data_IF_522421823308
#
_entry.id   IF_522421823308
#
_cell.length_a   1.000
_cell.length_b   1.000
_cell.length_c   1.000
_cell.angle_alpha   90.00
_cell.angle_beta   90.00
_cell.angle_gamma   90.00
#
_symmetry.space_group_name_H-M   'P 1'
#
loop_
_entity.id
_entity.type
_entity.pdbx_description
1 polymer ?
#
# COMPACT_ATOMS: atom_id res chain seq x y z
N UNK A 1 6.18 -6.19 34.95
CA UNK A 1 6.43 -5.61 36.33
C UNK A 1 6.80 -6.80 37.18
N UNK A 2 6.45 -7.50 37.08
CA UNK A 2 7.21 -8.91 37.82
C UNK A 2 7.90 -9.85 37.40
N UNK A 3 8.58 -9.35 36.09
CA UNK A 3 9.27 -10.04 35.36
C UNK A 3 10.68 -9.15 35.92
N UNK A 4 10.69 -8.11 36.77
CA UNK A 4 11.70 -7.85 37.45
C UNK A 4 12.01 -7.75 38.83
N UNK A 5 11.68 -8.88 39.32
CA UNK A 5 11.86 -9.38 40.72
C UNK A 5 13.33 -10.09 40.66
N UNK A 6 14.30 -10.07 42.26
CA UNK A 6 15.23 -9.83 42.10
C UNK A 6 15.18 -11.74 42.31
N UNK A 7 14.22 -12.23 42.80
CA UNK A 7 13.68 -13.97 42.41
C UNK A 7 13.84 -14.82 41.15
N UNK A 8 13.95 -13.95 40.18
CA UNK A 8 13.88 -14.51 38.61
C UNK A 8 15.11 -14.09 38.35
N UNK A 9 15.84 -15.21 38.14
CA UNK A 9 17.25 -15.32 37.26
C UNK A 9 17.40 -15.53 36.19
N UNK A 10 17.55 -14.74 35.00
CA UNK A 10 17.36 -15.15 33.50
C UNK A 10 18.38 -16.65 33.10
N UNK A 11 20.01 -16.12 33.33
CA UNK A 11 20.72 -17.04 33.24
C UNK A 11 20.67 -18.55 33.69
N UNK A 12 19.40 -18.75 34.86
CA UNK A 12 19.57 -20.34 35.40
C UNK A 12 18.47 -21.13 34.34
N UNK A 13 17.99 -20.23 33.39
CA UNK A 13 16.95 -21.41 32.57
C UNK A 13 17.24 -20.77 31.06
N UNK A 14 18.08 -19.73 30.95
CA UNK A 14 18.53 -19.30 29.30
C UNK A 14 19.44 -20.57 28.69
N UNK A 15 19.52 -21.27 27.57
CA UNK A 15 19.90 -22.05 26.96
C UNK A 15 20.92 -21.25 25.73
N UNK A 16 22.61 -21.68 26.12
CA UNK A 16 23.06 -21.83 24.47
C UNK A 16 22.58 -22.58 23.31
N UNK A 17 22.80 -22.24 22.39
CA UNK A 17 22.49 -23.08 21.28
C UNK A 17 23.66 -23.82 20.55
N UNK A 18 23.92 -24.59 20.19
CA UNK A 18 25.29 -25.47 20.23
C UNK A 18 25.42 -24.76 18.36
N UNK A 19 26.73 -23.97 17.50
CA UNK A 19 26.19 -24.79 16.63
C UNK A 19 26.62 -25.88 16.05
N UNK A 20 26.06 -26.19 14.92
CA UNK A 20 26.13 -27.25 13.92
C UNK A 20 27.66 -27.33 13.21
N UNK A 21 28.01 -28.59 12.87
CA UNK A 21 29.53 -28.45 12.37
C UNK A 21 29.37 -27.69 11.31
N UNK A 22 29.85 -26.52 11.04
CA UNK A 22 30.31 -25.82 9.83
C UNK A 22 30.79 -26.30 8.38
N UNK A 23 31.43 -27.47 8.48
CA UNK A 23 31.60 -28.49 7.23
C UNK A 23 30.83 -29.37 6.67
N UNK A 24 29.93 -29.54 7.54
CA UNK A 24 28.75 -30.07 6.63
C UNK A 24 27.98 -29.22 5.60
N UNK A 25 27.81 -27.97 6.74
CA UNK A 25 26.84 -27.18 5.71
C UNK A 25 27.72 -26.82 4.57
N UNK A 26 27.33 -26.73 3.47
CA UNK A 26 28.39 -25.87 1.95
C UNK A 26 28.23 -24.09 1.95
N UNK A 27 28.31 -23.66 3.49
CA UNK A 27 27.87 -22.17 3.13
C UNK A 27 29.53 -21.17 2.61
N UNK A 28 29.22 -20.47 2.02
CA UNK A 28 30.38 -19.83 1.88
C UNK A 28 30.98 -18.82 3.00
N UNK A 29 31.81 -18.85 3.34
CA UNK A 29 32.41 -17.93 4.45
C UNK A 29 32.17 -16.82 5.23
N UNK A 30 31.64 -16.17 3.81
CA UNK A 30 30.56 -14.64 4.67
C UNK A 30 29.48 -15.15 5.18
N UNK A 31 28.58 -15.82 4.86
CA UNK A 31 27.35 -16.62 5.10
C UNK A 31 27.40 -17.21 6.20
N UNK A 32 28.90 -17.65 6.50
CA UNK A 32 29.39 -18.96 8.07
C UNK A 32 29.45 -16.83 9.19
N UNK A 33 30.29 -16.36 8.93
CA UNK A 33 30.10 -15.22 9.58
C UNK A 33 28.77 -14.69 10.22
N UNK A 34 27.92 -14.24 9.35
CA UNK A 34 27.18 -13.60 9.09
C UNK A 34 25.95 -14.85 10.73
N UNK A 35 25.73 -15.65 10.14
CA UNK A 35 25.17 -16.64 11.16
C UNK A 35 25.87 -16.85 12.61
N UNK A 36 27.30 -16.56 12.82
CA UNK A 36 27.69 -16.47 13.82
C UNK A 36 27.28 -15.27 15.00
N UNK A 37 27.28 -14.57 14.06
CA UNK A 37 26.65 -12.65 14.48
C UNK A 37 25.13 -12.98 14.80
N UNK A 38 24.30 -13.54 14.35
CA UNK A 38 23.24 -14.02 14.26
C UNK A 38 22.00 -13.78 15.78
N UNK A 39 20.99 -13.93 16.42
CA UNK A 39 20.48 -13.97 17.52
C UNK A 39 20.77 -15.30 18.06
N UNK A 40 20.48 -16.47 17.13
CA UNK A 40 20.67 -17.67 17.89
C UNK A 40 21.92 -18.19 18.61
N UNK A 41 22.94 -17.42 18.01
CA UNK A 41 24.48 -17.95 18.14
C UNK A 41 25.24 -17.38 19.04
N UNK A 42 24.39 -15.79 18.80
CA UNK A 42 25.65 -14.58 19.91
C UNK A 42 25.50 -14.45 21.28
N UNK A 43 24.52 -14.68 21.82
CA UNK A 43 24.35 -14.92 23.29
C UNK A 43 23.18 -16.12 23.32
N UNK A 44 23.00 -16.54 24.68
CA UNK A 44 22.32 -17.26 25.55
C UNK A 44 20.67 -16.94 25.37
N UNK A 45 20.04 -18.19 24.84
CA UNK A 45 18.92 -17.25 24.60
C UNK A 45 17.97 -17.40 25.75
N UNK A 46 17.23 -16.49 25.98
CA UNK A 46 16.20 -16.19 27.20
C UNK A 46 14.61 -16.88 26.45
N UNK A 47 13.79 -17.91 26.99
CA UNK A 47 12.84 -18.59 26.07
C UNK A 47 11.64 -17.36 26.56
N UNK A 48 11.60 -16.12 27.79
CA UNK A 48 10.85 -15.47 28.27
C UNK A 48 11.24 -14.23 26.85
N UNK A 49 12.02 -14.01 26.50
CA UNK A 49 12.46 -13.13 25.48
C UNK A 49 11.21 -12.61 24.43
N UNK A 50 10.96 -13.93 23.68
CA UNK A 50 9.96 -14.14 22.60
C UNK A 50 8.69 -14.04 23.10
N UNK A 51 8.10 -14.22 24.24
CA UNK A 51 6.92 -14.02 25.01
C UNK A 51 6.43 -12.28 25.09
N UNK A 52 7.78 -11.89 25.19
CA UNK A 52 7.90 -9.99 24.86
C UNK A 52 8.30 -9.69 26.68
N UNK A 53 9.41 -10.63 27.39
CA UNK A 53 9.31 -9.95 28.61
C UNK A 53 10.89 -10.45 28.98
N UNK A 54 11.36 -8.78 28.93
CA UNK A 54 13.08 -8.56 29.07
C UNK A 54 12.97 -7.47 30.63
N UNK A 55 14.05 -8.02 31.11
CA UNK A 55 14.90 -7.29 32.44
C UNK A 55 15.43 -6.34 31.56
N UNK A 56 14.95 -5.10 32.52
CA UNK A 56 15.22 -3.50 31.90
C UNK A 56 15.52 -2.85 33.17
N UNK A 57 16.89 -2.32 33.52
CA UNK A 57 17.30 -1.05 34.45
C UNK A 57 16.46 -0.09 34.56
N UNK A 58 15.67 0.24 33.37
CA UNK A 58 14.59 1.33 33.19
C UNK A 58 13.22 0.81 33.04
N UNK A 59 12.65 0.30 34.27
CA UNK A 59 10.93 -0.07 34.18
C UNK A 59 10.25 1.15 33.39
N UNK A 60 10.56 2.03 33.58
CA UNK A 60 9.39 3.04 32.94
C UNK A 60 9.82 3.10 31.76
N UNK A 61 10.97 3.35 31.16
CA UNK A 61 11.32 3.53 29.54
C UNK A 61 10.74 2.25 28.98
N UNK A 62 10.98 0.86 29.43
CA UNK A 62 10.43 -0.20 28.89
C UNK A 62 8.77 -0.33 28.79
N UNK A 63 7.77 -0.10 29.86
CA UNK A 63 6.61 0.27 29.79
C UNK A 63 5.88 1.35 29.41
N UNK A 64 6.58 2.37 28.56
CA UNK A 64 6.44 3.55 28.43
C UNK A 64 5.15 3.31 27.23
N UNK A 65 5.33 2.27 26.35
CA UNK A 65 4.00 2.45 25.60
C UNK A 65 2.83 1.79 25.50
N UNK A 66 2.84 0.75 26.70
CA UNK A 66 2.23 0.05 26.90
C UNK A 66 0.86 1.19 28.02
N UNK A 67 1.37 1.62 28.33
CA UNK A 67 1.30 2.94 29.67
C UNK A 67 0.46 4.06 28.65
N UNK A 68 1.43 4.09 27.59
CA UNK A 68 0.31 5.86 26.64
C UNK A 68 -0.56 4.89 26.23
N UNK A 69 -0.20 3.19 25.52
CA UNK A 69 -1.84 2.95 25.00
C UNK A 69 -2.90 2.78 25.81
N UNK A 70 -2.96 2.23 27.25
CA UNK A 70 -3.64 2.39 28.54
C UNK A 70 -4.28 3.66 27.62
N UNK A 71 -3.61 4.94 28.48
CA UNK A 71 -4.09 5.57 28.66
C UNK A 71 -5.29 6.63 27.47
N UNK A 72 -4.57 6.47 26.48
CA UNK A 72 -5.51 6.14 25.27
C UNK A 72 -6.45 5.95 25.29
N UNK A 73 -7.11 4.34 25.56
CA UNK A 73 -7.65 3.71 25.58
C UNK A 73 -8.76 3.94 27.20
N UNK A 74 -8.11 4.78 28.07
CA UNK A 74 -8.82 5.40 29.48
C UNK A 74 -9.66 6.51 28.62
N UNK A 75 -8.78 7.48 27.65
CA UNK A 75 -8.83 8.74 27.29
C UNK A 75 -10.28 9.04 26.11
N UNK A 76 -10.34 7.75 25.11
CA UNK A 76 -11.27 7.32 24.33
C UNK A 76 -12.55 6.83 25.08
N UNK A 77 -12.62 6.18 26.14
CA UNK A 77 -13.75 5.83 27.15
C UNK A 77 -14.34 7.28 27.74
N UNK A 78 -13.19 8.08 28.60
CA UNK A 78 -14.28 9.26 28.89
C UNK A 78 -14.91 10.22 28.00
N UNK A 79 -13.82 10.48 26.75
CA UNK A 79 -14.32 10.85 25.69
C UNK A 79 -16.10 9.95 25.72
N UNK A 80 -15.97 9.25 25.52
CA UNK A 80 -17.48 8.71 24.83
C UNK A 80 -18.66 9.02 26.09
N UNK A 81 -17.74 8.86 27.29
CA UNK A 81 -18.60 9.02 28.55
C UNK A 81 -19.67 10.18 28.68
N UNK A 82 -17.97 11.02 28.57
CA UNK A 82 -18.73 12.91 28.71
C UNK A 82 -19.53 13.62 27.34
N UNK A 83 -19.49 12.78 26.64
CA UNK A 83 -20.60 13.32 25.61
C UNK A 83 -22.12 12.82 25.51
N UNK A 84 -22.00 11.31 26.21
CA UNK A 84 -23.08 10.81 26.74
C UNK A 84 -23.65 11.81 27.85
N UNK A 85 -23.26 11.90 28.92
CA UNK A 85 -23.22 12.89 30.20
C UNK A 85 -23.68 13.95 29.25
N UNK A 86 -23.18 15.32 28.67
CA UNK A 86 -23.64 16.66 27.65
C UNK A 86 -24.70 16.28 27.57
N UNK A 87 -25.10 15.13 26.65
CA UNK A 87 -26.31 15.15 25.70
C UNK A 87 -27.47 14.77 26.98
N UNK A 88 -27.62 13.87 28.18
CA UNK A 88 -28.44 13.73 28.66
C UNK A 88 -28.79 15.02 29.79
N UNK A 89 -27.62 15.60 30.21
CA UNK A 89 -27.80 17.03 30.99
C UNK A 89 -28.85 17.77 29.90
N UNK A 90 -28.36 17.91 28.81
CA UNK A 90 -29.33 18.91 27.74
C UNK A 90 -30.19 18.49 27.14
N UNK A 91 -30.67 17.12 27.14
CA UNK A 91 -31.89 16.36 26.98
C UNK A 91 -31.60 16.05 24.95
N UNK A 92 -30.33 16.48 24.81
CA UNK A 92 -30.06 16.02 23.33
C UNK A 92 -30.39 14.36 22.99
N UNK A 93 -30.90 14.60 21.56
CA UNK A 93 -30.84 12.99 21.14
C UNK A 93 -29.37 12.98 20.86
N UNK A 94 -29.00 11.53 20.19
CA UNK A 94 -28.05 11.19 19.85
C UNK A 94 -28.15 11.47 18.16
N UNK A 95 -27.19 12.21 17.83
CA UNK A 95 -27.66 12.67 16.08
C UNK A 95 -27.33 11.90 15.29
N UNK A 96 -28.12 11.39 14.13
CA UNK A 96 -28.52 10.63 13.33
C UNK A 96 -27.37 10.27 12.41
N UNK A 97 -27.01 10.88 11.94
CA UNK A 97 -25.81 10.95 11.22
C UNK A 97 -24.14 11.56 11.58
N UNK A 98 -23.00 10.48 11.90
CA UNK A 98 -21.49 10.85 12.60
C UNK A 98 -20.96 11.78 11.73
N UNK A 99 -21.69 13.20 11.77
CA UNK A 99 -21.09 14.18 11.01
C UNK A 99 -20.77 15.43 12.48
N UNK A 100 -19.17 16.08 12.41
CA UNK A 100 -19.03 17.23 12.34
C UNK A 100 -20.16 18.59 12.27
N UNK A 101 -20.14 19.08 11.39
CA UNK A 101 -20.96 19.96 10.99
C UNK A 101 -21.91 19.71 10.46
N UNK A 102 -23.13 19.78 11.06
CA UNK A 102 -24.95 19.64 10.92
C UNK A 102 -25.94 20.52 10.50
N UNK A 103 -24.97 21.16 10.16
CA UNK A 103 -25.82 22.43 9.49
C UNK A 103 -25.29 22.34 8.01
N UNK A 104 -24.77 21.82 7.39
CA UNK A 104 -23.82 21.47 6.04
C UNK A 104 -24.41 20.79 5.16
N UNK A 105 -25.29 20.46 4.30
CA UNK A 105 -25.94 19.80 2.94
C UNK A 105 -25.43 19.81 1.95
N UNK A 106 -25.56 18.69 0.96
CA UNK A 106 -25.55 19.00 0.02
C UNK A 106 -25.41 20.09 -1.19
N UNK A 107 -27.18 21.07 -0.78
CA UNK A 107 -27.40 22.05 -1.35
C UNK A 107 -26.11 23.23 -0.68
N UNK A 108 -25.37 22.98 0.64
CA UNK A 108 -24.80 24.06 0.73
C UNK A 108 -23.40 24.25 0.10
N UNK A 109 -22.82 23.25 -0.87
CA UNK A 109 -21.68 22.40 -1.03
C UNK A 109 -21.77 23.70 -2.63
N UNK A 110 -22.67 24.44 -2.78
CA UNK A 110 -21.95 25.08 -4.38
C UNK A 110 -22.80 26.85 -3.61
N UNK A 111 -22.41 27.08 -2.40
CA UNK A 111 -22.72 28.71 -2.12
C UNK A 111 -21.39 29.70 -1.98
N UNK A 112 -20.63 28.73 -1.42
CA UNK A 112 -19.31 29.60 -1.44
C UNK A 112 -18.07 28.50 -0.79
N UNK A 113 -16.88 28.90 -0.99
CA UNK A 113 -16.00 28.07 -0.64
C UNK A 113 -15.86 27.74 1.30
N UNK A 114 -15.86 28.17 2.16
CA UNK A 114 -16.26 27.80 3.46
C UNK A 114 -16.94 26.49 3.13
N UNK A 115 -18.46 26.94 2.87
CA UNK A 115 -19.13 25.62 2.88
C UNK A 115 -18.71 24.70 2.21
N UNK A 116 -18.10 24.78 0.69
CA UNK A 116 -17.55 23.51 0.68
C UNK A 116 -16.40 22.82 0.99
N UNK A 117 -14.89 23.46 1.80
CA UNK A 117 -14.72 23.05 3.09
C UNK A 117 -15.28 22.05 3.98
N UNK A 118 -16.55 22.47 4.49
CA UNK A 118 -16.91 22.30 5.65
C UNK A 118 -17.52 20.81 5.11
N UNK A 119 -18.43 20.79 3.82
CA UNK A 119 -18.94 19.41 3.31
C UNK A 119 -17.84 18.59 2.82
N UNK A 120 -16.80 18.74 2.79
CA UNK A 120 -15.60 18.06 2.21
C UNK A 120 -15.17 17.41 4.05
N UNK A 121 -15.16 18.03 4.78
CA UNK A 121 -14.60 17.72 5.92
C UNK A 121 -15.50 16.60 6.61
N UNK A 122 -16.83 16.95 6.14
CA UNK A 122 -17.99 15.97 7.05
C UNK A 122 -18.03 14.05 6.14
N UNK A 123 -17.98 14.73 4.80
CA UNK A 123 -18.49 13.72 3.58
C UNK A 123 -17.10 13.03 2.59
N UNK A 124 -15.50 13.83 2.75
CA UNK A 124 -14.81 13.52 1.82
C UNK A 124 -14.39 11.82 1.80
N UNK A 125 -14.52 11.27 2.91
CA UNK A 125 -14.19 9.63 3.09
C UNK A 125 -15.36 8.89 2.37
N UNK A 126 -15.98 9.42 2.53
CA UNK A 126 -17.84 8.95 2.29
C UNK A 126 -17.81 8.87 0.64
N UNK A 127 -16.92 10.08 0.13
CA UNK A 127 -17.01 10.56 -1.61
C UNK A 127 -15.96 9.41 -2.03
N UNK A 128 -14.67 9.89 -1.68
CA UNK A 128 -13.49 9.03 -2.00
C UNK A 128 -12.98 8.07 -1.43
N UNK A 129 -13.58 7.18 -0.66
CA UNK A 129 -12.86 6.04 -0.11
C UNK A 129 -12.70 4.74 -0.50
N UNK A 130 -13.72 5.02 -2.26
CA UNK A 130 -12.57 3.97 -3.17
C UNK A 130 -11.73 4.48 -3.40
N UNK A 131 -11.47 5.58 -4.02
CA UNK A 131 -10.63 6.26 -4.94
C UNK A 131 -9.25 6.41 -3.53
N UNK A 132 -9.52 6.72 -2.65
CA UNK A 132 -8.04 6.38 -1.37
C UNK A 132 -7.63 5.31 -1.27
N UNK A 133 -8.83 4.33 -1.15
CA UNK A 133 -8.13 2.96 -0.43
C UNK A 133 -7.36 2.43 -1.72
N UNK A 134 -8.18 2.59 -2.89
CA UNK A 134 -7.12 1.63 -3.78
C UNK A 134 -5.94 2.36 -4.39
N UNK A 135 -6.18 4.22 -4.29
CA UNK A 135 -4.80 4.77 -4.79
C UNK A 135 -3.70 4.07 -3.98
N UNK A 136 -3.67 3.88 -2.89
CA UNK A 136 -2.66 3.58 -1.33
C UNK A 136 -2.38 2.43 -1.52
N UNK A 137 -3.03 1.30 -2.17
CA UNK A 137 -2.57 -0.08 -2.54
C UNK A 137 -1.12 -0.26 -3.21
N UNK A 138 -0.97 0.48 -4.26
CA UNK A 138 0.49 0.77 -5.20
C UNK A 138 1.41 1.78 -4.19
N UNK A 139 1.27 2.20 -3.33
CA UNK A 139 1.94 3.02 -2.72
C UNK A 139 2.83 2.00 -1.36
N UNK A 140 1.95 1.38 -1.30
CA UNK A 140 2.37 0.65 -0.19
C UNK A 140 3.34 -0.54 -1.11
N UNK A 141 3.00 -0.64 -2.18
CA UNK A 141 3.78 -1.61 -2.87
C UNK A 141 5.04 -1.21 -3.48
N UNK A 142 4.77 0.21 -3.69
CA UNK A 142 6.31 0.64 -4.11
C UNK A 142 7.21 0.82 -3.29
N UNK A 143 6.55 1.29 -1.81
CA UNK A 143 7.62 1.14 -0.97
C UNK A 143 7.95 -0.32 -0.21
N UNK A 144 8.27 -1.14 -1.46
CA UNK A 144 9.22 -2.33 -1.13
C UNK A 144 10.57 -2.46 -1.09
N UNK A 145 10.94 -1.12 -0.82
CA UNK A 145 12.46 -1.07 -0.39
C UNK A 145 12.90 -1.89 0.45
N UNK A 146 11.98 -2.61 1.65
CA UNK A 146 12.50 -3.52 2.79
C UNK A 146 11.58 -4.76 2.45
N UNK A 147 13.35 -4.89 1.76
CA UNK A 147 13.30 -6.75 1.96
C UNK A 147 12.37 -7.48 0.59
N UNK A 148 12.77 -8.63 0.06
CA UNK A 148 12.27 -9.35 -0.77
C UNK A 148 10.69 -10.22 -0.53
N UNK A 149 10.34 -9.83 0.98
CA UNK A 149 9.03 -10.25 1.60
C UNK A 149 8.09 -9.60 1.31
N UNK A 150 8.09 -8.91 1.21
CA UNK A 150 6.69 -7.66 1.16
C UNK A 150 6.35 -7.12 -0.24
N UNK A 151 7.58 -7.98 -0.88
CA UNK A 151 7.17 -8.08 -2.31
C UNK A 151 6.10 -8.84 -3.15
N UNK A 152 6.56 -10.18 -2.39
CA UNK A 152 5.13 -11.23 -2.30
C UNK A 152 3.46 -10.38 -1.90
N UNK A 153 3.72 -9.85 -0.49
CA UNK A 153 2.72 -9.65 0.29
C UNK A 153 1.99 -8.38 -0.94
N UNK A 154 3.01 -7.90 -1.61
CA UNK A 154 2.58 -6.65 -2.07
C UNK A 154 1.78 -7.02 -3.59
N UNK A 155 2.38 -8.55 -3.88
CA UNK A 155 2.05 -9.08 -5.29
C UNK A 155 0.13 -9.85 -5.08
N UNK A 156 0.54 -10.07 -4.04
CA UNK A 156 -0.87 -10.60 -3.63
C UNK A 156 -2.05 -9.35 -3.10
N UNK A 157 -2.15 -8.38 -2.90
CA UNK A 157 -2.50 -6.91 -2.62
C UNK A 157 -2.66 -6.22 -4.11
N UNK A 158 -1.85 -6.96 -5.01
CA UNK A 158 -2.05 -6.16 -6.19
C UNK A 158 -3.00 -7.23 -7.22
N UNK A 159 -2.74 -8.36 -6.59
CA UNK A 159 -4.00 -9.52 -7.17
C UNK A 159 -5.19 -9.04 -7.00
N UNK A 160 -5.22 -9.21 -5.63
CA UNK A 160 -6.90 -8.46 -5.30
C UNK A 160 -7.32 -7.01 -5.78
N UNK A 161 -6.55 -6.25 -5.67
CA UNK A 161 -6.80 -5.00 -6.77
C UNK A 161 -7.45 -5.34 -8.06
N UNK A 162 -6.81 -6.25 -9.04
CA UNK A 162 -7.23 -6.73 -9.84
C UNK A 162 -8.45 -7.09 -10.26
N UNK A 163 -8.41 -8.33 -8.93
CA UNK A 163 -10.03 -8.70 -9.24
C UNK A 163 -11.30 -7.90 -8.89
N UNK A 164 -10.84 -6.82 -7.91
CA UNK A 164 -11.79 -5.85 -7.75
C UNK A 164 -12.14 -4.64 -8.66
N UNK A 165 -10.65 -4.08 -9.80
CA UNK A 165 -11.22 -3.61 -10.38
C UNK A 165 -11.72 -3.89 -11.94
N UNK A 166 -11.53 -5.10 -12.18
CA UNK A 166 -12.45 -5.93 -12.88
C UNK A 166 -13.67 -5.92 -13.01
N UNK A 167 -13.98 -5.42 -11.49
CA UNK A 167 -15.83 -5.01 -11.66
C UNK A 167 -16.34 -3.42 -11.77
N UNK A 168 -16.28 -3.36 -12.72
CA UNK A 168 -16.28 -2.05 -13.47
C UNK A 168 -17.27 -0.90 -12.63
N UNK A 169 -18.42 -1.66 -12.03
CA UNK A 169 -19.64 -1.13 -11.34
C UNK A 169 -19.49 -0.25 -9.77
N UNK A 170 -19.90 0.50 -9.18
CA UNK A 170 -19.73 0.19 -8.03
C UNK A 170 -20.79 -0.08 -7.40
N UNK A 171 -21.65 -0.73 -7.43
CA UNK A 171 -22.49 -1.08 -6.48
C UNK A 171 -22.18 -3.00 -7.08
N UNK A 172 -21.84 -3.23 -7.71
CA UNK A 172 -20.69 -4.62 -7.72
C UNK A 172 -19.80 -4.94 -7.05
N UNK A 173 -18.79 -3.97 -7.01
CA UNK A 173 -17.69 -3.53 -5.95
C UNK A 173 -18.57 -3.26 -4.33
N UNK A 174 -18.96 -2.48 -4.03
CA UNK A 174 -19.89 -2.22 -2.68
C UNK A 174 -20.69 -3.37 -2.19
N UNK A 175 -21.19 -3.92 -2.86
CA UNK A 175 -21.79 -5.12 -2.27
C UNK A 175 -20.82 -6.74 -2.33
N UNK A 176 -20.16 -7.28 -2.97
CA UNK A 176 -19.33 -8.17 -2.80
C UNK A 176 -17.98 -8.22 -2.83
N UNK A 177 -17.30 -7.20 -3.08
CA UNK A 177 -15.93 -6.76 -3.40
C UNK A 177 -15.15 -6.37 -1.93
N UNK A 178 -15.97 -5.31 -1.41
CA UNK A 178 -14.85 -4.66 -0.16
C UNK A 178 -15.39 -5.32 1.20
N UNK A 179 -16.33 -6.12 1.76
CA UNK A 179 -16.24 -7.10 2.77
C UNK A 179 -15.36 -7.74 2.62
N UNK A 180 -15.26 -8.68 1.29
CA UNK A 180 -14.10 -9.57 0.79
C UNK A 180 -12.91 -9.27 1.25
N UNK A 181 -12.40 -8.00 0.24
CA UNK A 181 -11.49 -7.31 0.74
C UNK A 181 -11.11 -6.86 1.86
N UNK A 182 -11.92 -6.65 2.60
CA UNK A 182 -11.24 -6.48 3.92
C UNK A 182 -11.07 -7.74 4.86
N UNK A 183 -11.67 -8.54 4.43
CA UNK A 183 -11.40 -9.94 5.28
C UNK A 183 -10.15 -10.64 4.88
N UNK A 184 -10.19 -10.50 3.58
CA UNK A 184 -8.99 -10.88 3.09
C UNK A 184 -7.35 -10.42 3.22
N UNK A 185 -7.09 -8.85 3.60
CA UNK A 185 -6.54 -8.12 4.03
C UNK A 185 -5.88 -8.15 5.71
N UNK A 186 -7.29 -8.27 6.32
CA UNK A 186 -7.24 -8.96 7.69
C UNK A 186 -6.57 -10.32 8.00
N UNK A 187 -6.69 -11.24 7.33
CA UNK A 187 -6.16 -12.61 6.90
C UNK A 187 -4.74 -12.36 6.50
N UNK A 188 -4.40 -11.56 5.58
CA UNK A 188 -3.07 -11.35 5.56
C UNK A 188 -2.01 -10.26 6.16
N UNK A 189 -2.93 -9.26 7.22
CA UNK A 189 -2.25 -8.94 7.81
C UNK A 189 -2.08 -9.87 9.30
N UNK A 190 -3.14 -10.80 9.63
CA UNK A 190 -2.70 -11.39 11.15
C UNK A 190 -1.72 -12.84 10.53
N UNK A 191 -1.65 -13.08 9.19
CA UNK A 191 -0.81 -14.23 9.05
C UNK A 191 0.50 -13.72 8.58
N UNK A 192 1.12 -12.57 8.30
CA UNK A 192 1.97 -11.56 8.22
C UNK A 192 2.90 -11.12 9.39
N UNK A 193 1.60 -11.03 10.63
CA UNK A 193 1.79 -10.68 11.89
C UNK A 193 2.78 -12.31 12.46
N UNK A 194 1.90 -13.60 12.18
CA UNK A 194 2.45 -14.70 12.70
C UNK A 194 4.03 -15.14 11.96
N UNK A 195 3.90 -14.47 11.18
CA UNK A 195 5.04 -14.74 10.20
C UNK A 195 6.73 -13.88 11.11
N UNK A 196 5.86 -12.64 11.25
CA UNK A 196 6.83 -11.82 12.04
C UNK A 196 7.36 -12.33 13.18
N UNK A 197 6.22 -13.07 14.35
CA UNK A 197 6.63 -13.48 15.14
C UNK A 197 7.59 -14.64 15.26
N UNK A 198 7.82 -15.32 14.19
CA UNK A 198 8.65 -16.67 13.75
C UNK A 198 8.30 -17.57 15.02
N UNK A 199 8.85 -18.46 15.32
CA UNK A 199 8.70 -19.70 15.72
C UNK A 199 9.65 -19.33 16.99
N UNK A 200 8.56 -20.39 18.43
CA UNK A 200 9.53 -19.74 19.85
C UNK A 200 11.25 -20.62 19.71
N UNK A 201 11.86 -19.99 20.15
CA UNK A 201 13.23 -20.15 20.03
C UNK A 201 13.75 -21.61 21.37
N UNK A 202 12.15 -22.08 21.66
CA UNK A 202 13.26 -23.12 22.31
C UNK A 202 14.07 -24.28 21.99
N UNK A 203 15.22 -24.82 22.07
CA UNK A 203 16.31 -25.65 21.93
C UNK A 203 15.40 -27.04 21.09
N UNK A 204 14.97 -27.28 20.54
CA UNK A 204 14.66 -28.46 19.55
C UNK A 204 15.78 -28.63 19.05
N UNK A 205 15.72 -30.33 19.38
CA UNK A 205 16.94 -30.95 18.61
C UNK A 205 16.83 -30.24 17.00
N UNK A 206 18.09 -30.16 16.66
CA UNK A 206 18.91 -29.93 15.17
C UNK A 206 17.65 -29.68 13.82
N UNK A 207 17.97 -28.69 13.60
CA UNK A 207 17.36 -28.57 11.84
C UNK A 207 18.38 -28.90 11.19
N UNK A 208 18.39 -30.11 10.82
CA UNK A 208 19.76 -30.42 9.68
C UNK A 208 18.82 -30.49 8.53
N UNK A 209 17.47 -30.73 8.30
CA UNK A 209 16.45 -30.94 7.30
C UNK A 209 16.60 -29.53 6.04
N UNK A 210 16.56 -28.74 7.07
CA UNK A 210 16.30 -27.36 6.21
C UNK A 210 17.67 -27.32 5.69
N UNK A 211 19.10 -27.70 5.90
CA UNK A 211 20.54 -27.82 5.22
C UNK A 211 20.52 -28.09 3.60
N UNK A 212 19.28 -29.41 2.97
CA UNK A 212 19.50 -29.60 2.18
C UNK A 212 18.55 -28.57 0.88
N UNK A 213 17.89 -28.09 1.40
CA UNK A 213 16.80 -26.78 0.93
C UNK A 213 17.51 -25.72 0.60
N UNK A 214 19.01 -25.59 0.94
CA UNK A 214 19.69 -24.76 0.50
C UNK A 214 20.37 -24.72 -0.74
N UNK A 215 19.38 -24.70 -1.82
CA UNK A 215 19.65 -24.02 -3.10
C UNK A 215 20.31 -22.55 -3.27
N UNK A 216 21.12 -22.42 -3.89
CA UNK A 216 22.02 -21.23 -4.35
C UNK A 216 20.97 -20.27 -4.72
N UNK A 217 19.61 -20.51 -4.76
CA UNK A 217 18.64 -19.44 -4.55
C UNK A 217 18.84 -18.59 -2.84
N UNK A 218 19.05 -17.44 -3.41
CA UNK A 218 18.48 -16.02 -2.42
C UNK A 218 17.21 -16.02 -1.94
N UNK A 219 15.86 -16.94 -3.18
CA UNK A 219 14.89 -17.07 -2.92
C UNK A 219 14.31 -18.10 -1.68
N UNK A 220 15.16 -19.14 -1.21
CA UNK A 220 14.91 -20.40 -0.51
C UNK A 220 15.62 -19.87 0.92
N UNK A 221 16.83 -18.98 0.99
CA UNK A 221 17.51 -18.24 1.81
C UNK A 221 16.20 -17.26 2.38
N UNK A 222 15.99 -16.65 1.36
CA UNK A 222 14.67 -15.43 1.97
C UNK A 222 13.07 -16.07 2.73
N UNK A 223 12.76 -17.49 1.97
CA UNK A 223 11.91 -18.08 3.05
C UNK A 223 12.21 -18.27 4.67
N UNK A 224 13.27 -18.47 4.32
CA UNK A 224 14.02 -19.32 5.87
C UNK A 224 14.61 -18.37 6.66
N UNK A 225 15.58 -17.56 6.37
CA UNK A 225 15.93 -16.16 7.48
C UNK A 225 14.53 -15.91 8.08
N UNK A 226 13.47 -15.54 7.50
CA UNK A 226 12.71 -14.87 8.71
C UNK A 226 12.11 -15.93 9.34
N UNK A 227 12.21 -17.03 9.74
CA UNK A 227 12.00 -18.02 10.86
C UNK A 227 13.62 -17.56 12.06
N UNK A 228 14.47 -16.98 11.15
CA UNK A 228 15.51 -17.17 12.40
C UNK A 228 16.40 -15.72 13.32
N UNK A 229 15.60 -14.43 12.71
CA UNK A 229 16.15 -13.15 13.50
C UNK A 229 15.03 -12.14 12.89
N UNK A 230 14.17 -11.54 14.21
CA UNK A 230 13.21 -10.66 13.35
C UNK A 230 14.13 -9.17 13.16
N UNK A 231 14.22 -8.79 12.17
CA UNK A 231 15.14 -7.75 11.98
C UNK A 231 13.77 -6.29 12.16
N UNK A 232 14.51 -5.14 12.72
CA UNK A 232 13.73 -3.76 12.88
C UNK A 232 12.69 -3.47 12.00
N UNK A 233 13.39 -3.46 10.72
CA UNK A 233 13.20 -3.17 9.27
C UNK A 233 11.34 -3.59 8.86
N UNK A 234 11.22 -4.61 9.58
CA UNK A 234 9.96 -5.60 9.32
C UNK A 234 8.66 -5.02 9.51
N UNK A 235 9.33 -4.10 10.81
CA UNK A 235 7.88 -3.29 11.80
C UNK A 235 6.75 -2.10 10.92
N UNK A 236 7.84 -1.19 10.31
CA UNK A 236 7.32 -0.22 9.72
C UNK A 236 6.13 -0.41 8.20
N UNK A 237 6.22 -1.54 7.67
CA UNK A 237 5.75 -2.27 6.44
C UNK A 237 3.94 -2.38 7.08
N UNK A 238 3.98 -3.59 8.07
CA UNK A 238 2.74 -3.52 8.43
C UNK A 238 1.80 -2.42 8.98
N UNK A 239 2.19 -1.37 9.36
CA UNK A 239 1.29 -0.37 9.77
C UNK A 239 0.60 0.18 8.48
N UNK A 240 1.50 0.16 6.98
CA UNK A 240 0.64 0.71 6.15
C UNK A 240 -0.14 -0.57 5.81
N UNK A 241 -0.01 -1.39 5.72
CA UNK A 241 -1.56 -2.54 5.61
C UNK A 241 -2.42 -2.16 6.51
N UNK A 242 -1.98 -1.92 7.82
CA UNK A 242 -3.30 -1.63 8.79
C UNK A 242 -4.28 -0.54 8.24
N UNK A 243 -3.33 0.87 8.13
CA UNK A 243 -4.04 1.87 7.48
C UNK A 243 -5.02 1.47 6.14
N UNK A 244 -4.26 0.74 5.60
CA UNK A 244 -5.37 0.50 4.40
C UNK A 244 -6.64 -0.77 4.68
N UNK A 245 -6.36 -1.50 5.67
CA UNK A 245 -6.80 -1.94 6.39
C UNK A 245 -8.26 -0.95 7.04
N UNK A 246 -8.12 -0.56 8.14
CA UNK A 246 -9.01 0.81 8.98
C UNK A 246 -9.34 1.51 7.29
N UNK A 247 -9.10 2.20 6.72
CA UNK A 247 -9.92 2.53 5.09
C UNK A 247 -10.67 1.54 4.49
N UNK A 248 -10.46 0.50 4.75
CA UNK A 248 -11.62 -0.23 4.15
C UNK A 248 -12.77 -0.57 4.99
N UNK A 249 -12.57 -0.64 6.77
CA UNK A 249 -13.40 -0.52 7.53
C UNK A 249 -14.03 0.81 7.40
N UNK A 250 -13.89 1.85 7.64
CA UNK A 250 -14.56 3.11 7.53
C UNK A 250 -15.42 3.62 6.51
N UNK A 251 -15.45 3.00 5.75
CA UNK A 251 -15.64 2.75 4.02
C UNK A 251 -17.29 2.03 4.04
N UNK A 252 -17.04 0.91 4.61
CA UNK A 252 -18.32 0.16 4.87
C UNK A 252 -19.09 0.81 6.32
N UNK A 253 -18.79 1.30 6.64
CA UNK A 253 -19.76 2.45 7.61
C UNK A 253 -19.90 3.70 7.05
N UNK A 254 -20.01 4.02 5.76
CA UNK A 254 -20.07 5.18 5.14
C UNK A 254 -21.58 5.44 3.78
N UNK A 255 -21.78 4.08 3.99
CA UNK A 255 -22.69 3.59 3.24
C UNK A 255 -22.63 4.07 1.76
N UNK A 256 -23.79 3.95 0.34
CA UNK A 256 -23.48 4.02 -0.88
C UNK A 256 -23.67 5.30 -1.70
N UNK A 257 -22.47 5.08 -2.62
CA UNK A 257 -22.50 6.47 -3.64
C UNK A 257 -23.17 5.92 -4.54
N UNK A 258 -24.17 6.45 -5.36
CA UNK A 258 -24.66 5.22 -6.59
C UNK A 258 -24.13 6.31 -7.60
N UNK A 259 -23.37 5.70 -8.89
CA UNK A 259 -23.50 6.32 -9.90
C UNK A 259 -23.92 7.04 -10.57
N UNK A 260 -23.79 7.72 -11.79
CA UNK A 260 -24.88 8.09 -12.59
C UNK A 260 -24.91 7.41 -13.75
N UNK A 261 -25.96 7.13 -14.43
CA UNK A 261 -26.35 6.84 -15.91
C UNK A 261 -25.49 6.57 -16.91
N UNK A 262 -25.07 6.01 -17.38
CA UNK A 262 -24.01 6.35 -18.70
C UNK A 262 -24.25 6.30 -20.28
N UNK A 263 -25.31 6.31 -20.18
CA UNK A 263 -26.32 6.59 -20.96
C UNK A 263 -26.83 7.75 -21.39
N UNK A 264 -26.55 8.74 -20.67
CA UNK A 264 -26.95 10.31 -20.80
C UNK A 264 -26.74 10.45 -21.79
N UNK A 265 -27.12 11.69 -22.39
CA UNK A 265 -26.41 12.60 -23.66
C UNK A 265 -26.72 14.09 -22.87
N UNK A 266 -25.45 14.78 -22.74
CA UNK A 266 -25.13 15.67 -22.39
C UNK A 266 -26.10 16.77 -22.79
N UNK A 267 -26.44 17.02 -24.14
CA UNK A 267 -27.55 18.17 -24.37
C UNK A 267 -28.79 17.77 -24.22
N UNK A 268 -29.39 16.51 -24.39
CA UNK A 268 -30.61 16.30 -23.78
C UNK A 268 -31.04 16.38 -22.25
N UNK A 269 -29.62 16.51 -21.51
CA UNK A 269 -30.05 16.30 -19.77
C UNK A 269 -29.37 17.43 -18.81
N UNK A 270 -29.01 18.90 -19.82
CA UNK A 270 -28.76 20.20 -19.26
C UNK A 270 -29.20 20.71 -18.72
N UNK A 271 -31.09 20.31 -19.05
CA UNK A 271 -32.29 21.12 -18.69
C UNK A 271 -32.68 19.78 -17.24
N UNK A 272 -32.68 18.98 -17.05
CA UNK A 272 -32.90 18.29 -16.29
C UNK A 272 -32.11 17.86 -14.42
N UNK A 273 -30.43 18.37 -15.13
CA UNK A 273 -29.79 18.52 -14.03
C UNK A 273 -29.93 19.16 -13.14
N UNK A 274 -29.48 17.83 -11.37
CA UNK A 274 -29.58 18.55 -10.58
C UNK A 274 -29.31 20.01 -9.70
N UNK A 275 -27.80 20.16 -10.87
CA UNK A 275 -26.36 20.82 -10.67
C UNK A 275 -26.57 22.30 -11.38
N UNK A 276 -27.01 23.59 -10.44
CA UNK A 276 -26.81 24.53 -11.22
C UNK A 276 -25.60 24.59 -11.71
N UNK A 277 -25.82 25.69 -13.11
CA UNK A 277 -24.22 26.10 -14.29
C UNK A 277 -23.61 26.77 -12.59
N UNK A 278 -21.87 26.42 -13.10
CA UNK A 278 -20.94 26.62 -12.18
C UNK A 278 -19.81 27.62 -13.18
N UNK A 279 -20.32 27.45 -14.47
CA UNK A 279 -19.01 28.41 -15.49
C UNK A 279 -18.74 29.62 -14.87
N UNK A 280 -18.81 30.45 -14.37
CA UNK A 280 -18.99 31.52 -13.53
C UNK A 280 -17.90 31.51 -12.23
N UNK A 281 -17.70 30.42 -11.79
CA UNK A 281 -16.91 29.74 -10.68
C UNK A 281 -15.26 29.21 -10.81
N UNK A 282 -14.78 29.98 -10.89
CA UNK A 282 -12.94 29.67 -10.82
C UNK A 282 -12.53 28.47 -10.60
N UNK A 283 -12.54 28.09 -9.52
CA UNK A 283 -12.04 26.48 -8.85
C UNK A 283 -12.46 25.60 -9.34
N UNK A 284 -13.97 25.51 -9.59
CA UNK A 284 -14.83 24.36 -10.14
C UNK A 284 -14.02 23.97 -11.36
N UNK A 285 -14.14 25.03 -12.38
CA UNK A 285 -14.35 25.63 -13.87
C UNK A 285 -12.15 24.53 -13.91
N UNK A 286 -11.62 24.79 -12.73
CA UNK A 286 -10.34 24.61 -13.19
C UNK A 286 -10.17 22.94 -13.07
N UNK A 287 -11.06 22.65 -11.67
CA UNK A 287 -10.73 21.02 -11.74
C UNK A 287 -11.54 20.25 -12.22
N UNK A 288 -12.55 20.85 -12.71
CA UNK A 288 -13.42 19.88 -14.43
C UNK A 288 -13.39 19.91 -15.58
N UNK A 289 -12.75 20.82 -15.61
CA UNK A 289 -12.14 21.43 -17.50
C UNK A 289 -10.65 21.06 -17.73
N UNK A 290 -9.39 21.93 -17.26
CA UNK A 290 -8.24 21.63 -16.82
C UNK A 290 -7.80 20.34 -16.28
N UNK A 291 -7.88 19.94 -15.07
CA UNK A 291 -7.90 18.87 -14.82
C UNK A 291 -7.44 17.48 -15.69
N UNK A 292 -8.18 17.32 -16.86
CA UNK A 292 -8.23 16.07 -17.53
C UNK A 292 -6.26 16.56 -18.64
N UNK A 293 -6.17 17.47 -19.24
CA UNK A 293 -5.05 18.14 -19.67
C UNK A 293 -3.70 17.82 -18.39
N UNK A 294 -4.07 18.22 -17.10
CA UNK A 294 -2.73 17.99 -15.94
C UNK A 294 -2.66 16.73 -15.57
N UNK A 295 -3.53 15.54 -15.99
CA UNK A 295 -3.51 13.91 -15.74
C UNK A 295 -2.88 13.49 -16.79
N UNK A 296 -3.07 13.94 -18.01
CA UNK A 296 -2.05 13.53 -19.19
C UNK A 296 -0.45 14.15 -19.21
N UNK A 297 -0.53 15.18 -18.32
CA UNK A 297 0.98 15.72 -18.39
C UNK A 297 1.55 14.42 -17.19
N UNK A 298 1.00 14.37 -16.53
CA UNK A 298 1.39 13.25 -15.25
C UNK A 298 1.81 12.02 -15.64
N UNK A 299 0.77 11.24 -17.04
CA UNK A 299 1.04 10.53 -17.67
C UNK A 299 2.18 10.39 -18.62
N UNK A 300 2.67 11.74 -18.95
CA UNK A 300 3.81 11.73 -20.06
C UNK A 300 5.20 12.08 -19.26
N UNK A 301 5.08 12.50 -17.87
CA UNK A 301 6.24 12.38 -17.16
C UNK A 301 6.44 11.16 -16.35
N UNK A 302 5.52 10.44 -16.13
CA UNK A 302 5.64 8.77 -15.62
C UNK A 302 6.16 8.05 -16.76
N UNK A 303 5.83 8.30 -18.20
CA UNK A 303 6.36 7.71 -19.40
C UNK A 303 7.77 8.33 -19.65
N UNK A 304 8.30 9.05 -19.17
CA UNK A 304 9.44 9.82 -19.65
C UNK A 304 10.61 9.66 -18.55
N UNK A 305 10.21 9.87 -17.38
CA UNK A 305 11.21 9.27 -16.19
C UNK A 305 12.29 8.42 -16.50
N UNK A 306 11.61 7.61 -17.21
CA UNK A 306 12.38 5.80 -17.00
C UNK A 306 12.19 5.53 -18.62
N UNK A 307 13.25 4.61 -18.56
CA UNK A 307 13.81 3.72 -20.26
C UNK A 307 13.18 2.43 -19.93
N UNK A 308 12.31 2.54 -20.13
CA UNK A 308 11.03 0.75 -20.19
C UNK A 308 10.48 0.92 -21.09
N UNK A 309 9.92 -0.51 -21.80
CA UNK A 309 9.16 -0.80 -22.46
C UNK A 309 7.48 -1.14 -22.14
N UNK A 310 7.71 -0.82 -20.41
CA UNK A 310 5.92 -0.01 -19.87
C UNK A 310 6.04 1.51 -20.01
N UNK A 311 6.73 2.13 -19.74
CA UNK A 311 7.00 3.54 -20.32
C UNK A 311 6.31 4.14 -21.66
N UNK A 312 6.96 3.21 -22.63
CA UNK A 312 6.38 3.32 -24.15
C UNK A 312 4.63 2.93 -24.29
N UNK A 313 4.20 2.31 -23.72
CA UNK A 313 2.85 2.45 -23.34
C UNK A 313 2.15 3.43 -22.83
N UNK A 314 2.66 4.22 -21.66
CA UNK A 314 1.86 5.69 -21.07
C UNK A 314 2.25 6.66 -22.53
N UNK A 315 3.18 6.39 -23.42
CA UNK A 315 3.53 7.55 -23.89
C UNK A 315 2.72 7.65 -25.33
N UNK A 316 2.59 6.38 -25.43
CA UNK A 316 1.66 5.98 -26.85
C UNK A 316 -0.09 6.59 -26.22
N UNK A 317 -0.17 6.20 -25.01
CA UNK A 317 -1.79 6.46 -24.46
C UNK A 317 -1.57 8.36 -24.51
N UNK A 318 -0.38 8.75 -23.97
CA UNK A 318 -0.46 10.41 -24.04
C UNK A 318 -0.82 10.92 -24.78
N UNK A 319 -0.07 10.38 -26.07
CA UNK A 319 0.17 10.87 -27.40
C UNK A 319 -1.18 10.82 -28.09
N UNK A 320 -2.00 9.68 -28.01
CA UNK A 320 -3.46 9.51 -28.67
C UNK A 320 -4.35 10.23 -28.08
N UNK A 321 -4.16 10.57 -26.50
CA UNK A 321 -5.01 11.37 -26.02
C UNK A 321 -5.01 12.44 -26.26
N UNK A 322 -3.42 13.29 -26.22
CA UNK A 322 -3.29 14.42 -26.99
C UNK A 322 -3.95 14.97 -27.97
N UNK A 323 -3.90 14.36 -29.20
CA UNK A 323 -4.28 14.23 -30.57
C UNK A 323 -6.08 14.07 -30.81
N UNK A 324 -6.49 13.64 -29.63
CA UNK A 324 -8.00 12.52 -29.96
C UNK A 324 -8.60 13.56 -28.71
N UNK A 325 -7.75 13.66 -27.68
CA UNK A 325 -8.76 14.36 -26.91
C UNK A 325 -9.73 15.27 -26.87
N UNK A 326 -9.55 16.49 -27.46
CA UNK A 326 -10.47 17.63 -27.68
C UNK A 326 -12.12 16.57 -27.94
N UNK A 327 -12.11 15.87 -29.15
CA UNK A 327 -12.98 15.30 -29.58
C UNK A 327 -13.44 13.84 -29.00
N UNK A 328 -12.88 13.53 -28.51
CA UNK A 328 -12.90 12.36 -27.48
C UNK A 328 -14.04 12.86 -25.86
N UNK A 329 -13.60 14.14 -25.80
CA UNK A 329 -14.60 15.04 -24.40
C UNK A 329 -15.84 15.28 -24.91
N UNK A 330 -15.88 15.54 -26.60
CA UNK A 330 -17.61 15.40 -27.38
C UNK A 330 -18.48 14.30 -27.28
N UNK A 331 -17.61 13.47 -27.52
CA UNK A 331 -18.28 12.28 -27.27
C UNK A 331 -18.94 11.24 -26.29
N UNK A 332 -20.05 10.51 -26.29
CA UNK A 332 -20.85 10.07 -25.26
C UNK A 332 -19.67 9.51 -23.97
N UNK A 333 -20.24 9.62 -22.91
CA UNK A 333 -19.55 9.55 -21.62
C UNK A 333 -18.97 7.77 -21.85
N UNK A 334 -19.69 7.27 -22.10
CA UNK A 334 -19.54 5.72 -22.18
C UNK A 334 -18.16 5.39 -23.27
N UNK A 335 -17.90 6.12 -24.29
CA UNK A 335 -16.80 6.08 -25.00
C UNK A 335 -15.33 5.94 -24.71
N UNK A 336 -15.18 7.27 -23.95
CA UNK A 336 -14.47 8.10 -22.85
C UNK A 336 -14.20 7.01 -21.55
N UNK A 337 -14.70 6.99 -21.08
CA UNK A 337 -14.74 5.92 -19.87
C UNK A 337 -13.98 4.16 -20.22
N UNK A 338 -14.65 3.85 -21.38
CA UNK A 338 -13.61 2.53 -21.62
C UNK A 338 -12.29 2.57 -22.43
N UNK A 339 -11.99 3.97 -22.73
CA UNK A 339 -10.56 3.77 -23.18
C UNK A 339 -9.86 3.82 -21.77
N UNK A 340 -10.71 4.82 -20.90
CA UNK A 340 -9.62 5.58 -19.84
C UNK A 340 -10.10 4.17 -18.79
N UNK A 341 -11.07 3.55 -18.49
CA UNK A 341 -11.44 2.05 -17.66
C UNK A 341 -9.29 0.96 -18.48
N UNK A 342 -9.31 1.31 -19.78
CA UNK A 342 -8.10 0.28 -20.25
C UNK A 342 -7.02 1.32 -19.70
N UNK A 343 -6.77 2.49 -19.58
CA UNK A 343 -5.35 2.88 -19.24
C UNK A 343 -5.22 2.66 -17.50
N UNK A 344 -6.31 2.48 -16.84
CA UNK A 344 -6.26 2.09 -15.32
C UNK A 344 -5.61 0.45 -15.55
N UNK A 345 -6.38 -0.26 -16.01
CA UNK A 345 -6.44 -1.57 -16.35
C UNK A 345 -4.39 -1.58 -16.72
N UNK A 346 -3.77 -0.93 -17.88
CA UNK A 346 -2.50 -1.19 -17.97
C UNK A 346 -1.39 -0.30 -17.43
N UNK A 347 -2.20 0.41 -16.47
CA UNK A 347 -1.25 1.06 -14.93
C UNK A 347 -0.94 0.44 -13.84
N UNK A 348 -2.56 -0.60 -13.68
CA UNK A 348 -2.11 -1.64 -12.64
C UNK A 348 -1.34 -2.91 -13.14
N UNK A 349 -1.79 -3.33 -14.38
CA UNK A 349 -0.52 -3.98 -15.15
C UNK A 349 0.41 -3.60 -15.04
N UNK A 350 0.76 -2.52 -14.83
CA UNK A 350 2.48 -1.97 -15.26
C UNK A 350 2.98 -2.69 -13.59
N UNK A 351 2.36 -2.38 -12.65
CA UNK A 351 2.96 -1.82 -11.34
C UNK A 351 3.25 -3.46 -10.95
N UNK A 352 2.02 -4.15 -11.18
CA UNK A 352 1.90 -5.57 -11.14
C UNK A 352 3.06 -6.35 -11.61
N UNK A 353 3.50 -6.12 -13.13
CA UNK A 353 4.70 -6.74 -13.61
C UNK A 353 5.90 -6.26 -13.23
N UNK A 354 6.39 -5.08 -12.71
CA UNK A 354 7.18 -4.40 -11.99
C UNK A 354 7.72 -5.04 -10.65
N UNK A 355 6.18 -5.22 -10.20
CA UNK A 355 6.43 -6.08 -8.16
C UNK A 355 7.20 -7.60 -9.06
N UNK A 356 6.27 -8.30 -10.08
CA UNK A 356 6.84 -9.45 -10.03
C UNK A 356 8.68 -9.55 -10.96
N UNK A 357 8.45 -9.08 -11.76
CA UNK A 357 9.97 -8.60 -12.14
C UNK A 357 11.34 -8.07 -10.84
N UNK A 358 10.40 -7.16 -10.00
CA UNK A 358 11.78 -6.79 -8.85
C UNK A 358 12.02 -8.24 -8.05
N UNK A 359 11.34 -9.05 -8.15
CA UNK A 359 11.26 -10.39 -7.09
C UNK A 359 12.43 -11.37 -7.85
N UNK A 360 11.92 -11.29 -9.17
CA UNK A 360 13.27 -12.21 -10.00
C UNK A 360 14.34 -11.56 -10.32
N UNK A 361 14.61 -10.17 -10.11
CA UNK A 361 15.80 -9.28 -10.76
C UNK A 361 16.21 -9.87 -8.61
N UNK A 362 15.54 -9.70 -7.72
CA UNK A 362 16.95 -9.94 -6.63
C UNK A 362 17.27 -11.22 -6.00
N UNK A 363 15.99 -12.45 -6.91
CA UNK A 363 16.21 -13.70 -6.57
C UNK A 363 17.45 -14.21 -7.88
N UNK A 364 17.79 -13.71 -8.70
CA UNK A 364 18.62 -14.27 -9.96
C UNK A 364 19.62 -13.51 -10.62
N UNK A 365 20.01 -12.27 -9.57
CA UNK A 365 20.76 -11.01 -9.99
C UNK A 365 21.79 -11.53 -10.47
N UNK A 366 23.39 -12.67 -10.05
CA UNK A 366 23.83 -12.85 -10.25
C UNK A 366 24.00 -13.97 -11.73
N UNK A 367 22.81 -14.29 -12.22
CA UNK A 367 22.93 -15.35 -13.15
C UNK A 367 22.42 -14.20 -14.47
N UNK A 368 21.46 -13.37 -14.42
CA UNK A 368 20.88 -12.45 -14.74
C UNK A 368 21.37 -11.56 -15.59
N UNK A 369 22.84 -10.64 -14.66
CA UNK A 369 23.97 -10.02 -15.24
C UNK A 369 24.90 -11.35 -15.91
N UNK A 370 25.28 -12.05 -16.17
CA UNK A 370 25.99 -13.15 -17.29
C UNK A 370 25.64 -12.96 -18.09
N UNK A 371 24.84 -13.83 -18.15
CA UNK A 371 23.84 -14.11 -19.96
C UNK A 371 22.92 -13.11 -20.23
N UNK A 372 22.30 -12.25 -19.40
CA UNK A 372 20.55 -11.56 -20.29
C UNK A 372 20.64 -10.17 -19.72
N UNK A 373 22.02 -9.18 -19.92
CA UNK A 373 22.76 -7.58 -19.51
C UNK A 373 21.20 -6.80 -20.39
N UNK A 374 20.92 -7.33 -21.63
CA UNK A 374 20.02 -6.58 -22.30
C UNK A 374 18.57 -6.41 -21.90
N UNK A 375 18.11 -7.97 -21.29
CA UNK A 375 16.77 -7.79 -20.45
C UNK A 375 16.52 -6.76 -19.41
N UNK A 376 17.92 -6.93 -18.43
CA UNK A 376 17.78 -5.59 -17.43
C UNK A 376 17.30 -4.40 -17.56
N UNK A 377 18.12 -4.11 -18.95
CA UNK A 377 17.79 -2.76 -19.43
C UNK A 377 16.84 -2.50 -20.14
N UNK A 378 15.87 -3.52 -20.74
CA UNK A 378 15.20 -3.37 -21.25
C UNK A 378 13.67 -3.20 -20.27
N UNK A 379 14.01 -3.81 -19.26
CA UNK A 379 12.52 -3.49 -18.72
C UNK A 379 13.44 -3.14 -17.25
N UNK A 380 13.79 -2.32 -16.99
CA UNK A 380 14.75 -1.37 -15.89
C UNK A 380 14.20 -2.26 -14.73
N UNK A 381 14.86 -3.36 -14.68
CA UNK A 381 15.36 -4.11 -13.75
C UNK A 381 15.97 -3.92 -12.37
N UNK A 382 15.76 -3.37 -11.11
CA UNK A 382 16.27 -2.85 -10.06
C UNK A 382 15.96 -3.79 -8.99
N UNK A 383 16.77 -3.89 -8.13
CA UNK A 383 16.45 -4.69 -6.90
C UNK A 383 16.58 -3.39 -5.90
N UNK A 384 15.44 -2.89 -5.31
CA UNK A 384 15.28 -2.15 -4.69
C UNK A 384 15.68 -2.38 -2.85
N UNK A 385 16.17 -3.18 -2.37
CA UNK A 385 16.67 -3.57 -1.23
C UNK A 385 17.95 -3.51 -1.48
N UNK A 386 18.13 -3.15 -0.03
CA UNK A 386 19.37 -2.48 0.16
C UNK A 386 20.42 -3.00 0.68
N UNK A 387 20.11 -4.60 1.54
CA UNK A 387 20.72 -5.63 2.13
C UNK A 387 21.22 -6.87 1.30
N UNK A 388 21.15 -6.60 0.11
CA UNK A 388 21.58 -7.68 -1.07
C UNK A 388 23.29 -6.49 -1.56
N UNK A 389 24.19 -6.98 -0.93
CA UNK A 389 25.89 -6.78 -1.71
C UNK A 389 25.39 -7.20 -3.09
N UNK A 390 25.18 -6.34 -4.00
CA UNK A 390 26.01 -6.78 -5.34
C UNK A 390 27.45 -7.30 -5.42
N UNK A 391 27.80 -8.13 -4.92
CA UNK A 391 29.19 -9.04 -5.40
C UNK A 391 29.76 -7.69 -6.82
N UNK A 392 30.26 -6.39 -5.38
CA UNK A 392 31.16 -5.52 -7.15
C UNK A 392 32.21 -6.16 -7.46
N UNK A 393 32.94 -6.99 -7.73
CA UNK A 393 34.13 -7.39 -7.92
C UNK A 393 34.06 -8.13 -8.56
N UNK A 394 33.37 -8.31 -9.96
CA UNK A 394 33.27 -8.33 -11.27
C UNK A 394 33.40 -6.84 -12.13
N UNK A 395 34.63 -6.95 -12.91
CA UNK A 395 34.96 -5.74 -14.35
C UNK A 395 33.57 -5.60 -15.17
N UNK A 396 33.08 -6.76 -15.66
CA UNK A 396 32.00 -6.61 -16.20
C UNK A 396 30.63 -5.48 -15.63
N UNK A 397 30.64 -5.21 -14.71
CA UNK A 397 30.00 -4.23 -13.69
C UNK A 397 29.99 -2.85 -14.31
N UNK A 398 31.04 -2.08 -14.74
CA UNK A 398 31.76 -1.05 -15.38
C UNK A 398 30.99 -0.78 -17.06
N UNK A 399 30.64 -1.97 -17.78
CA UNK A 399 30.41 -1.64 -18.94
C UNK A 399 28.95 -1.31 -18.79
N UNK A 400 27.91 -1.86 -17.74
CA UNK A 400 26.79 -1.71 -17.54
C UNK A 400 26.25 -0.48 -16.59
N UNK A 401 25.41 0.24 -17.11
CA UNK A 401 24.99 1.53 -16.00
C UNK A 401 23.85 1.04 -15.76
N UNK A 402 24.09 0.18 -14.45
CA UNK A 402 22.47 -0.11 -13.60
C UNK A 402 22.03 1.25 -13.45
N UNK A 403 20.78 1.29 -13.29
CA UNK A 403 19.83 2.38 -12.89
C UNK A 403 20.21 2.40 -11.55
N UNK A 404 20.88 3.84 -10.89
CA UNK A 404 20.85 3.96 -9.57
C UNK A 404 19.74 4.41 -8.89
N UNK A 405 18.91 4.48 -8.92
CA UNK A 405 17.90 4.97 -8.70
C UNK A 405 16.41 4.06 -8.91
N UNK A 406 15.31 4.44 -7.40
CA UNK A 406 13.90 3.85 -7.87
C UNK A 406 12.88 3.13 -8.55
N UNK A 407 12.56 1.86 -8.51
CA UNK A 407 12.22 0.94 -9.87
C UNK A 407 11.00 1.75 -10.30
N UNK A 408 10.78 3.24 -10.14
CA UNK A 408 9.56 3.56 -10.66
C UNK A 408 8.11 3.51 -10.48
N UNK A 409 8.29 2.65 -9.52
CA UNK A 409 6.91 2.66 -8.99
C UNK A 409 6.12 3.65 -8.42
N UNK A 410 6.82 4.74 -7.83
CA UNK A 410 6.22 6.03 -6.76
C UNK A 410 5.70 6.73 -8.00
N UNK A 411 6.04 7.13 -9.37
CA UNK A 411 5.31 7.98 -10.16
C UNK A 411 4.09 7.04 -10.72
N UNK A 412 4.25 5.94 -11.24
CA UNK A 412 3.11 4.92 -11.29
C UNK A 412 1.82 5.07 -10.38
N UNK A 413 2.59 5.05 -9.14
CA UNK A 413 0.97 4.98 -7.97
C UNK A 413 0.68 6.47 -7.63
N UNK A 414 1.05 7.61 -8.32
CA UNK A 414 1.05 9.00 -8.33
C UNK A 414 -0.08 9.34 -9.42
N UNK A 415 0.23 8.27 -10.85
CA UNK A 415 -0.52 8.51 -11.83
C UNK A 415 -2.41 7.56 -11.81
N UNK A 416 -1.98 6.72 -10.77
CA UNK A 416 -2.83 5.76 -10.80
C UNK A 416 -3.71 6.42 -9.93
N UNK A 417 -3.40 7.23 -8.88
CA UNK A 417 -3.97 8.40 -7.97
C UNK A 417 -5.33 9.14 -9.10
N UNK A 418 -4.13 10.27 -9.83
CA UNK A 418 -4.83 10.79 -10.98
C UNK A 418 -5.43 10.26 -11.85
N UNK A 419 -5.44 9.17 -12.18
CA UNK A 419 -6.34 8.71 -13.29
C UNK A 419 -7.84 8.30 -12.97
N UNK A 420 -7.80 7.82 -11.43
CA UNK A 420 -9.15 7.57 -10.33
C UNK A 420 -9.53 8.74 -10.03
N UNK A 421 -9.18 9.56 -10.05
CA UNK A 421 -9.44 11.14 -9.50
C UNK A 421 -10.13 11.39 -10.73
N UNK A 422 -9.87 11.40 -11.80
CA UNK A 422 -10.10 11.68 -13.39
C UNK A 422 -11.61 10.83 -14.18
N UNK A 423 -11.34 9.65 -13.38
CA UNK A 423 -12.52 8.66 -13.78
C UNK A 423 -13.75 9.51 -12.93
N UNK A 424 -13.75 9.89 -11.42
CA UNK A 424 -14.55 10.47 -11.14
C UNK A 424 -15.17 11.57 -11.26
N UNK A 425 -14.32 12.27 -11.88
CA UNK A 425 -14.79 13.54 -12.58
C UNK A 425 -15.76 13.55 -14.04
N UNK A 426 -14.93 12.39 -14.89
CA UNK A 426 -15.89 11.92 -15.67
C UNK A 426 -17.50 11.72 -14.81
N UNK A 427 -17.42 10.86 -13.93
CA UNK A 427 -19.03 10.48 -13.53
C UNK A 427 -19.35 11.05 -13.03
N UNK A 428 -19.50 12.59 -12.78
CA UNK A 428 -19.94 13.85 -12.16
C UNK A 428 -20.78 14.53 -13.48
N UNK A 429 -21.63 14.97 -12.42
CA UNK A 429 -22.92 16.09 -13.11
C UNK A 429 -22.43 17.08 -13.22
N UNK A 430 -21.46 17.81 -12.48
CA UNK A 430 -20.70 18.71 -13.25
C UNK A 430 -19.96 18.40 -15.03
N UNK A 431 -19.18 17.44 -15.30
CA UNK A 431 -18.82 17.36 -16.47
C UNK A 431 -19.65 17.63 -17.22
N UNK A 432 -21.12 16.99 -17.12
CA UNK A 432 -21.94 17.24 -17.95
C UNK A 432 -22.01 18.87 -18.61
N UNK A 433 -22.37 19.84 -17.80
CA UNK A 433 -22.05 21.33 -18.16
C UNK A 433 -20.85 21.58 -18.65
N UNK A 434 -19.79 21.03 -18.73
CA UNK A 434 -18.46 21.64 -19.23
C UNK A 434 -18.80 21.27 -21.03
N UNK A 435 -19.23 19.86 -21.31
CA UNK A 435 -19.37 19.06 -22.32
C UNK A 435 -20.78 19.92 -23.00
N UNK A 436 -22.43 20.33 -22.44
CA UNK A 436 -22.92 20.89 -22.74
C UNK A 436 -22.32 22.54 -23.34
#
# INVERSE_FOLDING_TARGET
MLYQLKSINPPSYSKNCTMVNLNILWLKEHEKNELKDSLLYKEPIDPANWVGLHKSDDLLGYLRYNLLMLAVLAFEVTIYRHQEYFRLRNKLSPPAARIIFHDITRQHLDIGIIHFIKYFINYFFYKFGLEVNDSNVPVVGGQCNWGSAWSFYAMLHAFALIAVMYRRRRKAIAEIGQSKLAAIRACMLTFQYFVCIGIPLQPVKTIPEVSQLYTDSKVVKWLMFQISAPNPVQHSSSVYDFMLLLCAAVRIMAGDNVEICRDLDAASFSVHNPVPDFSHCSIKVIMFSYLFWFVLTIIFITGTTRISVFCMGYLVACFYFLLFGGELLLKPIKRILRYWDFLIAYNIFVITMKNILSILACGYINSLIKDRCWLIQLLSLACTIKEYNIDTNQDHLRKMMLPSDEAGIIWDSICFAFLLLQRRVFMSYYFLHVVA
#
